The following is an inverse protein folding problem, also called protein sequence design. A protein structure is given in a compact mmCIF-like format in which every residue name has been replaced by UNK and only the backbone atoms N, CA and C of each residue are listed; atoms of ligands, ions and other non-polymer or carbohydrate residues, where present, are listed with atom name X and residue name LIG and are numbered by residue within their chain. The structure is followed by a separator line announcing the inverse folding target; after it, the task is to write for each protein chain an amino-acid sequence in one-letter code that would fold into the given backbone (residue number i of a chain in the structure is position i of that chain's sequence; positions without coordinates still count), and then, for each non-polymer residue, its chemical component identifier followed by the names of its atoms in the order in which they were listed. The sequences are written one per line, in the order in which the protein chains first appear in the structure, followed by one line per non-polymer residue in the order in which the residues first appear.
data_IF_593136624504
#
_entry.id   IF_593136624504
#
_cell.length_a   1.000
_cell.length_b   1.000
_cell.length_c   1.000
_cell.angle_alpha   90.00
_cell.angle_beta   90.00
_cell.angle_gamma   90.00
#
_symmetry.space_group_name_H-M   'P 1'
#
loop_
_entity.id
_entity.type
_entity.pdbx_description
1 polymer ?
#
# COMPACT_ATOMS: atom_id res chain seq x y z
N UNK A 1 -4.21 -24.03 -8.22
CA UNK A 1 -3.48 -23.55 -8.52
C UNK A 1 -3.17 -22.51 -8.75
N UNK A 2 -4.05 -22.39 -9.90
CA UNK A 2 -4.44 -20.87 -10.20
C UNK A 2 -5.34 -20.00 -9.55
N UNK A 3 -6.33 -20.86 -8.94
CA UNK A 3 -7.23 -20.06 -8.11
C UNK A 3 -6.36 -19.37 -6.67
N UNK A 4 -5.31 -19.73 -6.11
CA UNK A 4 -4.70 -19.85 -4.96
C UNK A 4 -3.84 -18.50 -5.61
N UNK A 5 -3.19 -18.17 -6.67
CA UNK A 5 -2.44 -17.27 -6.82
C UNK A 5 -3.55 -16.11 -7.74
N UNK A 6 -4.42 -15.87 -8.03
CA UNK A 6 -5.60 -14.79 -7.96
C UNK A 6 -6.46 -14.46 -6.69
N UNK A 7 -6.28 -15.32 -5.73
CA UNK A 7 -7.02 -14.56 -4.38
C UNK A 7 -5.89 -13.90 -4.06
N UNK A 8 -3.79 -14.42 -3.70
CA UNK A 8 -3.75 -13.68 -3.42
C UNK A 8 -3.09 -12.32 -4.10
N UNK A 9 -3.48 -12.43 -5.19
CA UNK A 9 -3.52 -10.69 -5.87
C UNK A 9 -4.55 -10.28 -5.63
N UNK A 10 -5.80 -10.86 -5.65
CA UNK A 10 -7.15 -9.99 -4.84
C UNK A 10 -6.68 -9.54 -3.79
N UNK A 11 -6.21 -10.05 -2.76
CA UNK A 11 -5.76 -9.59 -1.55
C UNK A 11 -5.26 -8.42 -1.22
N UNK A 12 -3.71 -8.65 -2.16
CA UNK A 12 -2.63 -7.66 -2.13
C UNK A 12 -3.15 -6.14 -3.15
N UNK A 13 -4.10 -6.29 -3.75
CA UNK A 13 -4.38 -4.81 -4.57
C UNK A 13 -5.46 -4.24 -3.48
N UNK A 14 -6.34 -5.52 -2.70
CA UNK A 14 -7.50 -4.37 -2.68
C UNK A 14 -7.19 -3.98 -1.16
N UNK A 15 -5.80 -4.43 -0.29
CA UNK A 15 -5.17 -4.14 0.84
C UNK A 15 -4.48 -2.98 0.22
N UNK A 16 -3.42 -2.94 -0.63
CA UNK A 16 -2.87 -1.60 -1.53
C UNK A 16 -3.58 -0.64 -1.50
N UNK A 17 -4.73 -1.03 -2.25
CA UNK A 17 -5.75 0.65 -2.82
C UNK A 17 -6.50 1.17 -1.44
N UNK A 18 -6.65 0.27 -0.69
CA UNK A 18 -6.84 0.61 1.13
C UNK A 18 -5.94 1.52 1.77
N UNK A 19 -4.44 0.64 1.69
CA UNK A 19 -3.66 1.50 2.34
C UNK A 19 -3.31 2.71 1.77
N UNK A 20 -3.33 2.32 0.50
CA UNK A 20 -2.82 3.71 -0.27
C UNK A 20 -3.46 5.25 -0.30
N UNK A 21 -5.12 5.09 0.18
CA UNK A 21 -6.15 5.84 0.52
C UNK A 21 -5.60 6.17 1.71
N UNK A 22 -5.06 5.48 2.86
CA UNK A 22 -5.14 5.63 4.64
C UNK A 22 -4.06 6.69 4.25
N UNK A 23 -2.29 6.09 3.78
CA UNK A 23 -1.11 6.73 3.39
C UNK A 23 -1.32 8.28 2.72
N UNK A 24 -2.33 8.64 1.76
CA UNK A 24 -2.28 9.87 1.58
C UNK A 24 -3.12 10.75 2.52
N UNK A 25 -3.88 10.17 3.07
CA UNK A 25 -5.16 11.15 3.64
C UNK A 25 -4.28 11.35 5.40
N UNK A 26 -3.55 10.39 5.65
CA UNK A 26 -3.36 10.02 7.21
C UNK A 26 -2.02 10.22 7.71
N UNK A 27 -0.62 9.89 6.85
CA UNK A 27 0.60 10.15 7.03
C UNK A 27 1.40 11.12 6.35
N UNK A 28 1.46 12.69 8.08
CA UNK A 28 2.17 13.35 8.16
C UNK A 28 3.53 13.01 7.14
N UNK A 29 4.44 13.82 6.42
CA UNK A 29 5.50 13.90 6.06
C UNK A 29 5.90 13.57 4.37
N UNK A 30 4.40 12.87 4.32
CA UNK A 30 4.11 12.04 2.65
C UNK A 30 4.24 13.64 1.87
N UNK A 31 4.12 15.16 2.15
CA UNK A 31 4.08 16.37 1.02
C UNK A 31 5.59 17.00 1.25
N UNK A 32 6.34 17.02 1.28
CA UNK A 32 7.49 18.26 1.36
C UNK A 32 7.24 19.56 0.35
N UNK A 33 7.54 20.11 1.49
CA UNK A 33 7.15 21.78 0.95
C UNK A 33 8.51 22.29 0.68
N UNK A 34 8.79 22.52 -0.75
CA UNK A 34 10.08 22.70 -1.47
C UNK A 34 9.99 24.23 -1.98
N UNK A 35 10.99 25.13 -1.37
CA UNK A 35 11.17 26.06 -1.87
C UNK A 35 11.41 26.67 -3.58
N UNK A 36 10.95 26.73 -4.52
CA UNK A 36 11.40 27.40 -5.61
C UNK A 36 12.15 28.41 -5.76
N UNK A 37 13.41 28.44 -6.58
CA UNK A 37 14.35 29.62 -6.38
C UNK A 37 13.29 30.99 -6.84
N UNK A 38 12.32 30.65 -7.56
CA UNK A 38 11.50 31.93 -7.60
C UNK A 38 10.75 32.83 -6.53
N UNK A 39 10.72 31.63 -5.32
CA UNK A 39 9.96 32.44 -3.86
C UNK A 39 8.12 31.04 -3.84
N UNK A 40 8.51 30.51 -4.97
CA UNK A 40 7.51 29.97 -4.79
C UNK A 40 7.31 28.64 -3.85
N UNK A 41 6.27 28.63 -2.86
CA UNK A 41 6.28 27.30 -2.20
C UNK A 41 5.30 26.09 -2.73
N UNK A 42 6.51 25.17 -3.09
CA UNK A 42 5.17 24.17 -4.03
C UNK A 42 4.94 23.01 -3.04
N UNK A 43 4.06 22.54 -2.58
CA UNK A 43 3.69 20.92 -1.45
C UNK A 43 4.03 20.07 -3.01
N UNK A 44 5.14 19.36 -2.77
CA UNK A 44 5.56 18.04 -3.70
C UNK A 44 5.15 16.89 -2.81
N UNK A 45 4.31 16.01 -3.22
CA UNK A 45 4.17 15.04 -3.04
C UNK A 45 5.19 14.04 -2.87
N UNK A 46 5.60 13.33 -2.02
CA UNK A 46 6.57 12.46 -2.25
C UNK A 46 5.77 10.79 -2.60
N UNK A 47 5.26 10.41 -3.82
CA UNK A 47 4.33 9.23 -4.71
C UNK A 47 5.23 8.62 -4.08
N UNK A 48 6.80 8.46 -4.36
CA UNK A 48 7.17 6.86 -3.76
C UNK A 48 7.25 6.27 -2.73
N UNK A 49 7.49 7.27 -1.74
CA UNK A 49 7.38 6.81 -0.50
C UNK A 49 5.90 6.35 0.09
N UNK A 50 4.78 6.97 -0.51
CA UNK A 50 3.43 6.63 -0.14
C UNK A 50 3.31 5.73 -0.71
N UNK A 51 3.80 4.98 -2.06
CA UNK A 51 3.73 3.59 -2.89
C UNK A 51 4.34 2.66 -1.75
N UNK A 52 5.57 2.63 -1.45
CA UNK A 52 6.39 1.54 -0.53
C UNK A 52 6.03 1.92 0.34
N UNK A 53 5.49 2.55 1.52
CA UNK A 53 4.67 2.50 2.79
C UNK A 53 3.85 1.73 2.08
N UNK A 54 2.87 1.91 1.49
CA UNK A 54 1.42 1.04 0.96
C UNK A 54 1.65 -0.06 0.42
N UNK A 55 2.59 -0.67 -0.24
CA UNK A 55 2.90 -1.85 -0.51
C UNK A 55 3.45 -2.84 0.52
N UNK A 56 5.24 -2.09 1.16
CA UNK A 56 4.83 -2.78 2.45
C UNK A 56 3.55 -3.17 3.48
N UNK A 57 3.02 -2.61 3.99
CA UNK A 57 1.97 -2.71 4.59
C UNK A 57 0.51 -3.59 4.26
N UNK A 58 0.31 -3.70 3.05
CA UNK A 58 -0.37 -4.18 1.91
C UNK A 58 0.31 -5.96 2.09
N UNK A 59 1.67 -6.09 1.93
CA UNK A 59 2.09 -7.42 1.52
C UNK A 59 1.93 -7.56 2.99
N UNK A 60 2.41 -7.12 4.23
CA UNK A 60 1.90 -7.48 5.33
C UNK A 60 0.77 -8.42 5.90
N UNK A 61 -0.47 -7.28 5.73
CA UNK A 61 -1.55 -7.71 5.76
C UNK A 61 -2.19 -8.86 4.92
N UNK A 62 -1.63 -9.07 3.43
CA UNK A 62 -2.62 -9.78 2.59
C UNK A 62 -1.95 -11.24 2.93
N UNK A 63 -0.03 -11.65 3.08
CA UNK A 63 0.56 -12.46 3.48
C UNK A 63 -0.09 -12.96 5.35
N UNK A 64 -0.99 -11.93 6.01
CA UNK A 64 -1.56 -12.65 7.49
C UNK A 64 -3.38 -13.06 6.86
N UNK A 65 -3.56 -12.56 5.94
CA UNK A 65 -4.91 -12.27 5.59
C UNK A 65 -5.04 -14.53 4.74
N UNK A 66 -4.06 -14.27 3.82
CA UNK A 66 -3.70 -15.83 3.14
C UNK A 66 -3.42 -16.47 4.20
N UNK A 67 -2.58 -16.77 5.08
CA UNK A 67 -1.87 -17.36 6.06
C UNK A 67 -3.50 -17.90 7.22
N UNK A 68 -4.06 -17.48 7.09
CA UNK A 68 -5.49 -17.41 7.98
C UNK A 68 -6.11 -17.95 7.27
N UNK A 69 -6.87 -17.35 6.19
CA UNK A 69 -8.43 -17.01 5.64
C UNK A 69 -8.16 -18.12 4.47
N UNK A 70 -7.14 -18.23 3.58
CA UNK A 70 -6.71 -18.76 2.18
C UNK A 70 -6.25 -20.36 2.32
N UNK A 71 -4.90 -19.99 3.18
CA UNK A 71 -3.90 -20.76 3.25
C UNK A 71 -4.61 -22.38 3.41
N UNK A 72 -5.40 -22.29 4.77
CA UNK A 72 -6.34 -23.94 5.48
C UNK A 72 -7.26 -24.31 4.36
N UNK A 73 -8.44 -23.10 3.27
CA UNK A 73 -8.59 -24.27 2.48
C UNK A 73 -8.12 -24.96 1.48
N UNK A 74 -6.96 -24.94 1.35
CA UNK A 74 -5.93 -25.74 0.07
C UNK A 74 -5.56 -26.85 0.98
N UNK A 75 -4.82 -26.70 1.98
CA UNK A 75 -4.22 -27.77 3.02
C UNK A 75 -4.86 -27.67 4.14
N UNK A 76 -6.02 -28.69 4.32
CA UNK A 76 -6.67 -28.94 5.78
C UNK A 76 -5.97 -29.92 6.37
#
# INVERSE_FOLDING_TARGET
MIEIFFSILFLLVSYFMTTLALVQGYIPGTSKIVQEKDGKVRQVLQYGKILLISFVIASIFSGLMFYYFVYPLYYP
#
